data_IF_329397068326
#
_entry.id   IF_329397068326
#
_cell.length_a   1.000
_cell.length_b   1.000
_cell.length_c   1.000
_cell.angle_alpha   90.00
_cell.angle_beta   90.00
_cell.angle_gamma   90.00
#
_symmetry.space_group_name_H-M   'P 1'
#
loop_
_entity.id
_entity.type
_entity.pdbx_description
1 polymer ?
#
# COMPACT_ATOMS: atom_id res chain seq x y z
N UNK A 1 9.67 -18.58 -1.18
CA UNK A 1 9.78 -17.42 -1.33
C UNK A 1 10.11 -16.42 -0.83
N UNK A 2 10.42 -14.94 -1.08
CA UNK A 2 10.91 -14.22 -0.95
C UNK A 2 9.99 -13.10 -0.37
N UNK A 3 10.12 -11.84 1.11
CA UNK A 3 9.56 -10.91 1.27
C UNK A 3 9.77 -10.21 0.28
N UNK A 4 9.33 -9.03 -0.27
CA UNK A 4 9.79 -7.83 -1.02
C UNK A 4 9.59 -6.89 -0.87
N UNK A 5 9.54 -5.46 -0.17
CA UNK A 5 9.33 -4.25 0.02
C UNK A 5 8.96 -3.03 -1.11
N UNK A 6 9.12 -3.58 -1.88
CA UNK A 6 8.76 -2.72 -3.50
C UNK A 6 8.59 -4.05 -4.65
N UNK A 7 7.39 -3.58 -5.57
CA UNK A 7 7.08 -4.06 -6.80
C UNK A 7 7.13 -3.05 -7.63
N UNK A 8 7.60 -3.08 -8.90
CA UNK A 8 8.16 -2.23 -9.88
C UNK A 8 7.55 -3.08 -11.16
N UNK A 9 6.79 -2.44 -11.64
CA UNK A 9 6.72 -3.11 -13.08
C UNK A 9 6.01 -1.92 -14.61
N UNK A 10 6.12 -2.52 -15.68
CA UNK A 10 5.42 -1.65 -16.77
C UNK A 10 4.05 -1.76 -16.78
N UNK A 11 3.23 -0.73 -17.45
CA UNK A 11 2.14 -0.43 -17.67
C UNK A 11 1.60 -1.44 -18.63
N UNK A 12 2.56 -1.54 -19.68
CA UNK A 12 2.41 -2.37 -20.96
C UNK A 12 3.54 -3.29 -21.25
N UNK A 13 3.38 -4.65 -20.71
CA UNK A 13 3.85 -6.05 -20.91
C UNK A 13 3.23 -6.54 -22.34
N UNK A 14 2.83 -7.87 -21.97
CA UNK A 14 2.09 -8.83 -23.11
C UNK A 14 0.61 -8.34 -23.38
N UNK A 15 -0.02 -7.29 -22.56
CA UNK A 15 -1.47 -6.52 -22.76
C UNK A 15 -0.81 -4.75 -22.35
N UNK A 16 -1.99 -4.47 -22.78
CA UNK A 16 -1.99 -2.83 -21.97
C UNK A 16 -1.95 -2.66 -20.99
N UNK A 17 -2.67 -3.55 -19.99
CA UNK A 17 -3.29 -3.26 -19.32
C UNK A 17 -2.31 -4.81 -17.75
N UNK A 18 -1.09 -5.40 -18.43
CA UNK A 18 -0.67 -6.27 -17.94
C UNK A 18 -0.12 -5.28 -16.43
N UNK A 19 0.66 -4.78 -16.17
CA UNK A 19 1.21 -3.83 -15.17
C UNK A 19 0.18 -3.77 -14.19
N UNK A 20 -1.17 -3.11 -14.53
CA UNK A 20 -1.93 -2.77 -13.30
C UNK A 20 -1.97 -3.98 -12.49
N UNK A 21 -2.55 -5.46 -13.45
CA UNK A 21 -2.59 -6.23 -12.62
C UNK A 21 -1.60 -6.98 -11.41
N UNK A 22 -0.16 -6.71 -11.89
CA UNK A 22 0.65 -6.80 -10.98
C UNK A 22 0.74 -6.47 -9.94
N UNK A 23 0.26 -4.96 -9.68
CA UNK A 23 0.18 -3.85 -8.56
C UNK A 23 -0.80 -4.33 -8.04
N UNK A 24 -2.24 -5.11 -8.49
CA UNK A 24 -3.44 -5.33 -7.93
C UNK A 24 -3.01 -6.75 -6.87
N UNK A 25 -2.31 -6.96 -7.81
CA UNK A 25 -1.86 -8.50 -6.72
C UNK A 25 -0.72 -8.81 -5.78
N UNK A 26 -0.05 -7.58 -5.75
CA UNK A 26 1.08 -6.85 -4.92
C UNK A 26 0.26 -5.97 -3.64
N UNK A 27 -0.68 -5.48 -4.13
CA UNK A 27 -1.48 -4.75 -2.85
C UNK A 27 -2.03 -5.85 -2.36
N UNK A 28 -2.61 -6.80 -2.26
CA UNK A 28 -3.73 -8.44 -1.96
C UNK A 28 -2.53 -9.01 -0.85
N UNK A 29 -1.22 -8.60 -1.00
CA UNK A 29 0.01 -9.19 -0.15
C UNK A 29 0.08 -8.98 1.27
N UNK A 30 0.05 -9.47 2.26
CA UNK A 30 -0.13 -9.00 3.88
C UNK A 30 1.06 -7.94 4.03
N UNK A 31 2.18 -8.21 3.43
CA UNK A 31 3.29 -7.28 3.84
C UNK A 31 3.12 -6.14 3.00
N UNK A 32 2.14 -5.98 2.64
CA UNK A 32 1.71 -4.47 1.82
C UNK A 32 3.16 -3.71 1.04
N UNK A 33 3.59 -4.11 0.18
CA UNK A 33 4.75 -4.00 -0.50
C UNK A 33 4.13 -2.27 -0.84
N UNK A 34 5.64 -1.49 -1.68
CA UNK A 34 5.65 -0.26 -1.68
C UNK A 34 5.48 -0.75 -3.32
N UNK A 35 4.33 -0.37 -4.41
CA UNK A 35 4.14 -0.21 -5.59
C UNK A 35 4.51 0.88 -6.49
N UNK A 36 4.94 0.75 -7.41
CA UNK A 36 5.11 1.70 -8.61
C UNK A 36 5.21 1.57 -10.31
N UNK A 37 4.22 2.31 -10.87
CA UNK A 37 4.41 1.64 -12.63
C UNK A 37 5.71 2.28 -13.32
N UNK A 38 6.90 1.37 -14.00
CA UNK A 38 7.67 2.16 -14.45
C UNK A 38 7.28 2.34 -16.05
N UNK A 39 6.91 3.40 -16.89
CA UNK A 39 6.36 2.79 -18.42
C UNK A 39 6.59 4.33 -18.98
N UNK A 40 7.25 4.19 -20.06
CA UNK A 40 7.16 5.36 -20.76
C UNK A 40 5.99 6.04 -21.74
N UNK A 41 4.67 5.37 -21.23
CA UNK A 41 3.68 5.88 -21.98
C UNK A 41 2.24 5.73 -20.72
N UNK A 42 2.60 7.04 -19.98
CA UNK A 42 1.59 7.27 -18.94
C UNK A 42 0.30 7.36 -19.29
N UNK A 43 -0.40 6.54 -18.58
CA UNK A 43 -1.94 6.67 -18.96
C UNK A 43 -2.40 8.33 -18.84
N UNK A 44 -3.57 8.92 -19.98
CA UNK A 44 -3.14 10.14 -19.88
C UNK A 44 -4.61 10.57 -18.66
N UNK A 45 -4.89 9.92 -18.10
CA UNK A 45 -5.92 9.93 -17.12
C UNK A 45 -5.54 9.72 -15.70
N UNK A 46 -5.88 9.67 -14.64
CA UNK A 46 -5.49 9.66 -13.34
C UNK A 46 -5.47 7.91 -12.82
N UNK A 47 -6.03 6.80 -13.58
CA UNK A 47 -6.59 5.71 -13.66
C UNK A 47 -5.46 5.23 -12.62
N UNK A 48 -4.25 5.26 -12.87
CA UNK A 48 -3.34 4.53 -11.97
C UNK A 48 -3.37 4.94 -10.42
N UNK A 49 -3.99 5.97 -9.64
CA UNK A 49 -4.44 6.03 -8.73
C UNK A 49 -5.80 5.21 -8.09
N UNK A 50 -7.01 5.40 -9.21
CA UNK A 50 -7.74 4.12 -9.16
C UNK A 50 -7.54 2.54 -8.58
N UNK A 51 -6.30 2.09 -10.01
CA UNK A 51 -5.79 1.12 -9.64
C UNK A 51 -5.17 0.50 -8.78
N UNK A 52 -4.60 1.14 -7.97
CA UNK A 52 -3.81 1.54 -6.61
C UNK A 52 -2.11 1.47 -7.21
N UNK A 53 -1.89 1.49 -7.56
CA UNK A 53 -0.62 2.22 -8.00
C UNK A 53 -0.26 3.63 -7.03
N UNK A 54 0.78 3.44 -5.84
CA UNK A 54 1.45 4.53 -5.22
C UNK A 54 2.08 5.32 -5.84
N UNK A 55 3.33 5.02 -7.19
CA UNK A 55 3.35 6.27 -7.54
C UNK A 55 3.48 5.72 -9.03
N UNK A 56 3.42 6.52 -9.89
CA UNK A 56 3.47 6.69 -11.51
C UNK A 56 5.15 7.33 -12.02
N UNK A 57 6.07 6.32 -12.32
CA UNK A 57 7.22 6.32 -12.22
C UNK A 57 7.13 6.49 -14.29
N UNK A 58 7.17 7.67 -14.41
CA UNK A 58 7.22 8.02 -16.25
C UNK A 58 9.28 7.61 -16.40
N UNK A 59 9.77 6.53 -17.22
CA UNK A 59 11.20 6.22 -17.89
C UNK A 59 12.12 7.36 -17.62
N UNK A 60 12.62 7.81 -16.60
CA UNK A 60 13.57 8.99 -17.06
C UNK A 60 14.73 8.52 -17.64
N UNK A 61 15.25 9.59 -18.35
CA UNK A 61 16.34 9.98 -19.51
C UNK A 61 17.64 9.52 -18.42
N UNK A 62 17.60 8.93 -16.89
CA UNK A 62 19.02 8.45 -16.10
C UNK A 62 18.52 7.88 -14.82
N UNK A 63 19.23 7.13 -14.97
CA UNK A 63 19.30 6.17 -13.66
C UNK A 63 19.28 6.81 -12.29
N UNK A 64 19.76 7.99 -11.67
CA UNK A 64 20.04 8.70 -10.98
C UNK A 64 19.09 9.36 -10.49
N UNK A 65 18.24 9.74 -11.12
CA UNK A 65 16.54 9.90 -11.12
C UNK A 65 15.46 9.33 -10.45
N UNK A 66 16.04 8.06 -11.56
CA UNK A 66 14.88 6.96 -10.86
C UNK A 66 15.40 6.36 -10.01
N UNK A 67 16.50 6.10 -8.90
CA UNK A 67 16.89 5.69 -7.75
C UNK A 67 16.51 6.36 -6.84
N UNK A 68 15.88 7.88 -7.22
CA UNK A 68 16.09 9.35 -6.08
C UNK A 68 14.45 9.21 -5.60
N UNK A 69 13.74 8.70 -6.44
CA UNK A 69 12.27 8.48 -6.57
C UNK A 69 11.74 7.20 -6.38
N UNK A 70 12.82 6.40 -6.15
CA UNK A 70 12.34 4.80 -5.81
C UNK A 70 12.88 4.84 -4.34
N UNK A 71 13.77 5.45 -3.86
CA UNK A 71 14.18 5.39 -2.67
C UNK A 71 13.30 6.64 -1.95
N UNK A 72 12.58 8.05 -2.22
CA UNK A 72 11.59 8.96 -1.75
C UNK A 72 10.01 7.99 -1.78
N UNK A 73 9.82 7.26 -2.59
CA UNK A 73 8.85 6.54 -2.38
C UNK A 73 8.59 4.84 -1.21
N UNK A 74 9.99 4.62 -1.31
CA UNK A 74 10.20 3.38 0.09
C UNK A 74 9.90 4.22 1.44
N UNK A 75 10.61 5.65 1.38
CA UNK A 75 10.74 5.80 2.91
C UNK A 75 9.04 6.62 3.27
N UNK A 76 8.47 7.32 2.17
CA UNK A 76 6.92 7.37 2.11
C UNK A 76 6.22 6.47 2.53
N UNK A 77 6.34 5.14 1.82
CA UNK A 77 5.38 3.91 1.91
C UNK A 77 5.58 3.70 3.58
N UNK A 78 6.75 3.39 3.66
CA UNK A 78 7.31 2.58 5.19
C UNK A 78 6.41 3.84 6.46
N UNK A 79 6.52 4.68 6.17
CA UNK A 79 5.89 6.25 6.80
C UNK A 79 4.26 5.82 6.95
N UNK A 80 3.81 5.84 6.02
CA UNK A 80 2.59 5.65 5.41
C UNK A 80 2.12 4.22 6.65
N UNK A 81 2.69 3.26 6.11
CA UNK A 81 2.20 2.10 6.79
C UNK A 81 2.60 1.72 7.71
N UNK A 82 3.37 2.72 8.99
CA UNK A 82 4.04 2.53 10.29
C UNK A 82 2.60 3.30 10.93
N UNK A 83 2.36 4.64 10.13
CA UNK A 83 1.28 5.68 10.53
C UNK A 83 0.26 4.81 10.47
N UNK A 84 -0.45 4.25 9.60
CA UNK A 84 -1.11 3.04 9.67
C UNK A 84 -1.20 2.12 10.80
N UNK A 85 -0.43 1.37 11.29
CA UNK A 85 -0.03 0.47 12.26
C UNK A 85 -0.28 1.09 13.59
N UNK A 86 0.45 2.36 13.78
CA UNK A 86 0.02 3.32 14.93
C UNK A 86 -1.43 3.90 15.47
N UNK A 87 -1.83 4.19 14.00
CA UNK A 87 -3.72 4.70 14.07
C UNK A 87 -4.39 3.70 14.22
N UNK A 88 -4.15 1.90 14.12
CA UNK A 88 -5.23 1.14 14.17
C UNK A 88 -5.53 0.94 16.19
N UNK A 89 -6.74 1.32 16.48
CA UNK A 89 -6.79 1.52 18.02
C UNK A 89 -6.48 0.21 18.30
N UNK A 90 -5.76 -0.06 19.14
CA UNK A 90 -5.71 -1.07 20.63
C UNK A 90 -6.89 -1.73 20.81
N UNK A 91 -7.49 -3.11 20.06
CA UNK A 91 -7.99 -3.91 19.97
C UNK A 91 -8.07 -4.61 21.92
N UNK A 92 -8.05 -3.79 22.95
CA UNK A 92 -8.34 -4.38 24.10
C UNK A 92 -10.01 -3.96 24.34
N UNK A 93 -10.91 -5.14 24.55
CA UNK A 93 -11.50 -5.07 24.74
C UNK A 93 -12.07 -5.15 26.20
N UNK A 94 -11.89 -4.37 27.16
CA UNK A 94 -11.82 -4.47 28.79
C UNK A 94 -13.21 -3.64 28.35
N UNK A 95 -13.94 -2.95 28.07
CA UNK A 95 -15.40 -2.32 28.49
C UNK A 95 -16.71 -3.35 27.85
N UNK A 96 -16.33 -4.73 27.81
CA UNK A 96 -17.61 -5.77 27.96
C UNK A 96 -17.64 -6.22 29.12
N UNK A 97 -16.81 -6.32 30.13
CA UNK A 97 -16.69 -7.00 31.27
C UNK A 97 -17.18 -6.28 32.50
N UNK A 98 -16.84 -4.72 31.69
CA UNK A 98 -16.98 -3.64 33.05
C UNK A 98 -18.64 -3.69 33.19
N UNK A 99 -19.98 -4.30 32.35
CA UNK A 99 -21.26 -3.80 32.06
C UNK A 99 -21.56 -5.22 32.45
N UNK A 100 -20.87 -6.31 32.85
CA UNK A 100 -22.10 -7.32 32.70
C UNK A 100 -21.73 -7.33 34.51
N UNK A 101 -20.81 -6.93 34.99
CA UNK A 101 -20.71 -7.04 36.58
C UNK A 101 -21.98 -5.83 37.32
N UNK A 102 -22.08 -4.77 36.62
CA UNK A 102 -23.15 -3.95 37.03
C UNK A 102 -24.41 -4.26 37.33
N UNK A 103 -25.17 -5.05 35.95
CA UNK A 103 -26.07 -5.25 36.05
C UNK A 103 -26.40 -6.47 36.98
N UNK A 104 -25.67 -6.95 37.75
CA UNK A 104 -25.71 -8.56 38.88
C UNK A 104 -26.11 -7.69 40.25
N UNK A 105 -25.72 -6.07 40.03
CA UNK A 105 -25.61 -5.96 41.99
C UNK A 105 -27.04 -4.97 41.90
N UNK A 106 -27.91 -5.15 40.72
CA UNK A 106 -29.08 -4.07 40.78
C UNK A 106 -30.22 -5.08 40.84
N UNK A 107 -29.80 -6.54 40.85
CA UNK A 107 -31.12 -7.56 40.88
C UNK A 107 -31.00 -8.28 42.06
N UNK A 108 -30.43 -7.85 43.14
CA UNK A 108 -30.55 -8.27 44.36
C UNK A 108 -31.15 -7.21 45.55
#
# INVERSE_FOLDING_TARGET
SGIYEMVITDSRMETDDAGFHVIRAARAQTYNPATALLTAYPPRNLDWKHDGAQSLLVKPIGTQDLLRQIEALLVQHEDDKQSAINAAPNGHSTQAEARYSQKQQKAS
#
